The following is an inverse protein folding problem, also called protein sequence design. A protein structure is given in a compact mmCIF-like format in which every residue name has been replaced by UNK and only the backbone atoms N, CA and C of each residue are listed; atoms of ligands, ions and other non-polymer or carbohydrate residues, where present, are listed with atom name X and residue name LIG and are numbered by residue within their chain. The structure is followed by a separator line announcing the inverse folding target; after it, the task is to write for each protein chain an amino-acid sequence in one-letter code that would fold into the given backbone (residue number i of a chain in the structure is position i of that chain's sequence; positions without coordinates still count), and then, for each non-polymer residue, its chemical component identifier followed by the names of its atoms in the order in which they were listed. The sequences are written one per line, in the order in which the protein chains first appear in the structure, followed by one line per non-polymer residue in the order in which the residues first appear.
data_IF_370736106340
#
_entry.id   IF_370736106340
#
_cell.length_a   1.000
_cell.length_b   1.000
_cell.length_c   1.000
_cell.angle_alpha   90.00
_cell.angle_beta   90.00
_cell.angle_gamma   90.00
#
_symmetry.space_group_name_H-M   'P 1'
#
loop_
_entity.id
_entity.type
_entity.pdbx_description
1 polymer ?
#
# COMPACT_ATOMS: atom_id res chain seq x y z
N UNK A 1 18.79 16.03 -9.80
CA UNK A 1 19.15 15.55 -8.60
C UNK A 1 19.12 14.08 -9.42
N UNK A 2 20.20 12.95 -9.51
CA UNK A 2 20.04 11.80 -9.60
C UNK A 2 19.74 11.24 -7.99
N UNK A 3 18.84 10.02 -7.54
CA UNK A 3 18.43 9.47 -6.89
C UNK A 3 19.60 7.72 -6.86
N UNK A 4 20.24 7.40 -5.78
CA UNK A 4 20.78 6.68 -5.35
C UNK A 4 20.53 5.90 -4.36
N UNK A 5 20.29 3.97 -4.26
CA UNK A 5 20.06 3.44 -3.34
C UNK A 5 21.03 3.25 -2.13
N UNK A 6 20.49 3.80 -1.33
CA UNK A 6 21.88 3.57 0.20
C UNK A 6 20.41 3.29 1.55
N UNK A 7 21.21 3.93 2.83
CA UNK A 7 20.33 3.46 4.06
C UNK A 7 18.91 4.17 3.74
N UNK A 8 18.34 5.20 3.14
CA UNK A 8 17.55 5.91 4.07
C UNK A 8 16.53 5.88 2.22
N UNK A 9 16.91 5.60 0.90
CA UNK A 9 16.67 5.70 0.04
C UNK A 9 16.73 4.37 -0.53
N UNK A 10 15.53 3.73 -1.26
CA UNK A 10 16.12 2.17 -2.01
C UNK A 10 15.23 2.52 -2.92
N UNK A 11 16.09 1.95 -4.05
CA UNK A 11 15.57 1.59 -6.10
C UNK A 11 15.40 0.16 -5.59
N UNK A 12 14.31 -0.01 -6.32
CA UNK A 12 14.49 -1.80 -6.72
C UNK A 12 14.09 -1.22 -8.42
N UNK A 13 14.98 -2.00 -9.31
CA UNK A 13 14.50 -1.87 -10.56
C UNK A 13 14.79 -3.66 -11.05
N UNK A 14 13.88 -4.34 -11.21
CA UNK A 14 13.87 -5.56 -12.23
C UNK A 14 13.40 -5.70 -13.40
N UNK A 15 13.79 -6.16 -14.51
CA UNK A 15 13.62 -6.17 -16.08
C UNK A 15 11.93 -7.02 -16.12
N UNK A 16 11.34 -6.16 -16.93
CA UNK A 16 9.83 -6.82 -16.76
C UNK A 16 9.01 -6.78 -15.42
N UNK A 17 9.01 -6.18 -14.52
CA UNK A 17 8.70 -5.87 -13.18
C UNK A 17 8.77 -4.53 -13.04
N UNK A 18 7.77 -4.77 -11.57
CA UNK A 18 7.80 -3.03 -11.07
C UNK A 18 9.16 -2.85 -10.41
N UNK A 19 9.20 -1.36 -10.92
CA UNK A 19 9.98 -0.17 -10.61
C UNK A 19 9.61 0.21 -9.41
N UNK A 20 9.97 0.38 -8.27
CA UNK A 20 9.90 1.02 -6.78
C UNK A 20 11.08 1.96 -6.56
N UNK A 21 10.55 3.45 -5.78
CA UNK A 21 11.81 4.13 -4.51
C UNK A 21 10.95 3.83 -3.61
N UNK A 22 11.39 3.97 -2.36
CA UNK A 22 11.35 3.94 -0.94
C UNK A 22 12.10 4.73 -0.55
N UNK A 23 11.49 5.46 0.14
CA UNK A 23 12.14 6.62 1.01
C UNK A 23 11.90 6.69 2.48
N UNK A 24 12.50 6.24 3.16
CA UNK A 24 12.32 5.34 4.91
C UNK A 24 11.70 6.99 5.87
N UNK A 25 12.49 7.48 5.43
CA UNK A 25 12.18 9.37 6.38
C UNK A 25 11.76 10.21 5.12
N UNK A 26 10.87 10.92 5.58
CA UNK A 26 10.72 12.12 4.37
C UNK A 26 11.08 13.13 5.09
N UNK A 27 11.46 14.36 4.70
CA UNK A 27 12.22 15.27 5.22
C UNK A 27 11.43 16.59 4.38
N UNK A 28 11.23 18.17 5.08
CA UNK A 28 10.94 18.82 4.26
C UNK A 28 11.48 19.16 2.84
N UNK A 29 12.84 18.45 2.73
CA UNK A 29 13.73 18.92 1.77
C UNK A 29 13.31 17.59 0.66
N UNK A 30 13.00 16.92 0.99
CA UNK A 30 12.20 15.76 -0.02
C UNK A 30 10.88 15.95 -0.99
N UNK A 31 10.03 17.35 -0.25
CA UNK A 31 9.03 17.80 -1.48
C UNK A 31 9.71 18.11 -2.58
N UNK A 32 9.82 17.43 -3.58
CA UNK A 32 9.48 17.52 -4.76
C UNK A 32 9.40 16.89 -5.98
N UNK A 33 9.52 17.30 -7.60
CA UNK A 33 9.12 16.56 -8.60
C UNK A 33 9.82 15.73 -8.76
N UNK A 34 9.74 14.19 -8.93
CA UNK A 34 10.87 13.02 -8.83
C UNK A 34 10.00 12.68 -10.22
N UNK A 35 11.07 12.41 -10.98
CA UNK A 35 11.06 12.18 -12.69
C UNK A 35 11.90 10.91 -12.57
N UNK A 36 10.97 9.45 -12.90
CA UNK A 36 11.66 8.62 -13.36
C UNK A 36 11.62 8.22 -15.19
N UNK A 37 12.61 7.83 -15.17
CA UNK A 37 13.10 7.68 -16.72
C UNK A 37 13.55 6.30 -17.37
N UNK A 38 13.04 5.05 -18.67
CA UNK A 38 13.40 4.01 -18.44
C UNK A 38 13.76 4.32 -19.77
N UNK A 39 15.24 3.44 -20.31
CA UNK A 39 15.66 3.24 -21.35
C UNK A 39 15.74 1.88 -21.47
N UNK A 40 15.33 1.29 -22.95
CA UNK A 40 15.79 -0.20 -23.35
C UNK A 40 16.59 0.31 -24.96
N UNK A 41 17.18 -0.28 -25.83
CA UNK A 41 17.37 -0.93 -26.66
C UNK A 41 16.43 0.13 -28.12
N UNK A 42 14.99 0.45 -27.80
CA UNK A 42 13.89 0.65 -28.57
C UNK A 42 13.86 2.06 -28.04
N UNK A 43 14.04 3.28 -27.48
CA UNK A 43 13.83 3.61 -26.82
C UNK A 43 13.92 4.17 -25.25
N UNK A 44 13.18 5.24 -24.67
CA UNK A 44 13.29 6.44 -24.01
C UNK A 44 11.66 6.23 -23.35
N UNK A 45 10.84 6.49 -22.17
CA UNK A 45 9.92 6.94 -21.72
C UNK A 45 10.32 7.10 -20.15
N UNK A 46 9.42 8.50 -19.97
CA UNK A 46 9.72 9.08 -18.67
C UNK A 46 8.46 9.20 -17.86
N UNK A 47 8.09 9.19 -16.91
CA UNK A 47 6.68 9.68 -16.17
C UNK A 47 7.87 10.35 -14.82
N UNK A 48 6.76 11.15 -14.21
CA UNK A 48 6.80 12.62 -13.09
C UNK A 48 5.57 12.25 -12.59
N UNK A 49 6.26 12.79 -10.86
CA UNK A 49 5.44 12.58 -9.86
C UNK A 49 5.62 14.03 -8.75
N UNK A 50 4.64 14.99 -8.49
CA UNK A 50 4.92 15.81 -7.46
C UNK A 50 4.89 15.16 -5.87
N UNK A 51 5.63 15.56 -5.08
CA UNK A 51 5.74 14.88 -3.69
C UNK A 51 5.38 15.92 -3.18
N UNK A 52 4.70 16.50 -2.25
CA UNK A 52 4.61 16.97 -1.33
C UNK A 52 5.10 16.61 0.14
N UNK A 53 5.60 17.68 0.86
CA UNK A 53 6.05 16.87 2.43
C UNK A 53 5.39 18.04 3.42
N UNK A 54 4.78 17.69 4.22
CA UNK A 54 4.56 18.84 5.35
C UNK A 54 4.80 17.95 6.90
N UNK A 55 5.67 19.22 7.77
CA UNK A 55 5.74 18.83 9.04
C UNK A 55 3.96 18.59 10.15
N UNK A 56 4.51 17.50 10.61
CA UNK A 56 3.27 16.83 11.19
C UNK A 56 3.41 18.20 12.61
N UNK A 57 2.14 18.98 12.65
CA UNK A 57 2.11 20.16 13.76
C UNK A 57 2.19 19.51 15.53
N UNK A 58 2.71 19.78 16.02
CA UNK A 58 3.23 19.07 17.47
C UNK A 58 1.60 19.25 18.06
N UNK A 59 1.47 17.74 18.11
CA UNK A 59 -0.01 17.34 18.93
C UNK A 59 -0.18 18.64 20.11
N UNK A 60 -0.46 19.72 20.21
CA UNK A 60 -0.91 20.20 21.65
C UNK A 60 -1.89 19.36 22.10
N UNK A 61 -1.81 19.10 23.41
CA UNK A 61 -2.46 18.11 24.33
C UNK A 61 -3.83 17.94 24.32
N UNK A 62 -5.00 18.84 23.57
CA UNK A 62 -6.30 18.70 22.91
C UNK A 62 -6.81 17.77 21.93
N UNK A 63 -5.57 17.93 20.92
CA UNK A 63 -5.77 16.75 20.13
C UNK A 63 -5.83 15.17 20.68
N UNK A 64 -7.09 14.80 21.40
CA UNK A 64 -7.31 13.59 21.18
C UNK A 64 -6.93 12.72 20.13
N UNK A 65 -6.23 11.81 20.18
CA UNK A 65 -6.30 11.03 18.87
C UNK A 65 -7.01 10.69 18.36
N UNK A 66 -7.41 11.58 17.15
CA UNK A 66 -9.00 11.34 16.67
C UNK A 66 -9.14 10.04 15.98
N UNK A 67 -9.64 9.13 16.59
CA UNK A 67 -10.14 7.90 16.41
C UNK A 67 -10.46 7.61 14.99
N UNK A 68 -10.73 8.86 13.48
CA UNK A 68 -10.75 9.11 12.72
C UNK A 68 -9.39 8.20 12.00
N UNK A 69 -8.40 7.92 12.28
CA UNK A 69 -7.17 7.47 11.15
C UNK A 69 -6.42 6.54 12.12
N UNK A 70 -7.37 5.21 12.31
CA UNK A 70 -6.90 4.18 12.43
C UNK A 70 -6.67 2.68 11.32
N UNK A 71 -5.41 2.77 11.12
CA UNK A 71 -4.98 1.90 10.35
C UNK A 71 -5.87 0.54 9.74
N UNK A 72 -6.16 0.22 8.76
CA UNK A 72 -6.80 -1.04 8.21
C UNK A 72 -5.96 -2.22 8.91
N UNK A 73 -6.96 -2.86 9.63
CA UNK A 73 -5.71 -4.46 10.09
C UNK A 73 -7.36 -5.38 10.44
N UNK A 74 -6.60 -6.99 10.00
CA UNK A 74 -7.42 -8.13 9.80
C UNK A 74 -7.42 -8.50 11.83
N UNK A 75 -8.57 -7.81 12.15
CA UNK A 75 -8.22 -8.64 13.23
C UNK A 75 -8.44 -10.18 13.78
N UNK A 76 -8.98 -10.99 12.91
CA UNK A 76 -9.35 -12.14 12.62
C UNK A 76 -9.15 -12.20 11.36
N UNK A 77 -8.17 -13.09 10.27
CA UNK A 77 -7.91 -13.63 9.19
C UNK A 77 -8.50 -14.69 8.53
N UNK A 78 -9.73 -14.87 7.38
CA UNK A 78 -10.25 -15.91 7.27
C UNK A 78 -8.85 -16.83 7.36
N UNK A 79 -9.73 -18.53 8.03
CA UNK A 79 -9.02 -19.37 8.01
C UNK A 79 -9.46 -20.43 7.12
N UNK A 80 -8.73 -21.63 6.68
CA UNK A 80 -9.07 -22.24 5.91
C UNK A 80 -10.17 -22.88 6.58
N UNK A 81 -11.01 -23.79 6.03
CA UNK A 81 -12.32 -24.24 6.22
C UNK A 81 -12.11 -25.56 5.60
N UNK A 82 -12.40 -26.90 6.01
CA UNK A 82 -12.28 -28.27 5.48
C UNK A 82 -13.85 -28.69 5.29
N UNK A 83 -14.39 -28.86 4.02
CA UNK A 83 -15.72 -29.34 3.59
C UNK A 83 -15.51 -30.98 3.22
N UNK A 84 -16.41 -31.58 3.75
CA UNK A 84 -16.73 -33.04 3.12
C UNK A 84 -17.65 -33.14 2.05
N UNK A 85 -17.42 -33.64 0.56
CA UNK A 85 -18.11 -33.36 -0.30
C UNK A 85 -19.34 -34.47 -0.17
N UNK A 86 -19.96 -34.43 0.49
CA UNK A 86 -20.94 -35.38 0.47
C UNK A 86 -22.50 -34.33 0.72
N UNK A 87 -23.08 -33.87 -0.68
CA UNK A 87 -24.55 -33.27 -1.05
C UNK A 87 -24.06 -31.33 -0.39
N UNK A 88 -25.11 -30.45 -0.98
CA UNK A 88 -24.73 -29.12 -1.33
C UNK A 88 -24.64 -28.83 0.22
N UNK A 89 -23.36 -28.57 0.83
CA UNK A 89 -23.40 -28.26 2.11
C UNK A 89 -22.67 -26.42 2.12
N UNK A 90 -23.44 -26.00 2.49
CA UNK A 90 -23.24 -23.97 2.60
C UNK A 90 -21.96 -24.24 3.30
N UNK A 91 -20.69 -23.27 3.42
CA UNK A 91 -20.14 -22.50 3.77
C UNK A 91 -19.55 -21.47 4.56
N UNK A 92 -19.72 -20.93 5.55
CA UNK A 92 -19.10 -19.13 5.98
C UNK A 92 -17.44 -19.24 5.96
N UNK A 93 -17.04 -18.32 5.34
CA UNK A 93 -15.99 -17.66 5.79
C UNK A 93 -16.33 -16.29 6.40
N UNK A 94 -15.45 -16.12 7.39
CA UNK A 94 -15.58 -15.11 8.12
C UNK A 94 -14.05 -14.24 8.33
N UNK A 95 -14.01 -13.02 8.56
CA UNK A 95 -12.90 -12.01 9.11
C UNK A 95 -13.60 -11.05 9.57
N UNK A 96 -12.45 -10.60 10.25
CA UNK A 96 -12.89 -9.28 11.57
C UNK A 96 -11.94 -8.32 11.15
N UNK A 97 -12.55 -6.91 10.51
CA UNK A 97 -11.46 -5.76 10.17
C UNK A 97 -11.88 -4.94 11.02
N UNK A 98 -10.47 -3.92 11.12
CA UNK A 98 -10.62 -3.06 12.17
C UNK A 98 -9.80 -1.68 11.51
N UNK A 99 -10.64 -0.14 11.00
CA UNK A 99 -9.86 0.86 10.66
C UNK A 99 -11.14 1.77 10.76
N UNK A 100 -10.13 3.03 10.34
CA UNK A 100 -11.04 4.42 10.07
C UNK A 100 -10.40 4.88 9.50
N UNK A 101 -11.25 5.58 8.10
CA UNK A 101 -12.12 5.54 7.98
C UNK A 101 -12.61 4.18 7.36
N UNK A 102 -13.88 3.86 7.63
CA UNK A 102 -14.68 2.24 7.46
C UNK A 102 -14.07 2.09 5.71
N UNK A 103 -14.05 1.13 5.17
CA UNK A 103 -13.00 0.79 4.55
C UNK A 103 -13.86 -0.61 3.11
N UNK A 104 -13.60 -0.51 2.28
CA UNK A 104 -14.50 -1.44 1.35
C UNK A 104 -13.85 -2.78 1.49
N UNK A 105 -14.68 -3.34 1.53
CA UNK A 105 -14.23 -5.18 1.65
C UNK A 105 -14.47 -5.47 -0.12
N UNK A 106 -13.99 -6.63 -0.50
CA UNK A 106 -13.84 -7.21 -1.55
C UNK A 106 -12.96 -8.02 -1.34
N UNK A 107 -14.78 -9.43 -1.43
CA UNK A 107 -13.79 -10.72 -1.67
C UNK A 107 -13.28 -11.37 -3.36
N UNK A 108 -12.51 -12.36 -3.31
CA UNK A 108 -11.97 -12.55 -4.48
C UNK A 108 -11.67 -14.42 -4.50
N UNK A 109 -12.15 -14.89 -5.81
CA UNK A 109 -12.24 -16.41 -5.53
C UNK A 109 -11.10 -16.72 -6.94
N UNK A 110 -10.19 -17.53 -7.18
CA UNK A 110 -9.62 -17.91 -7.68
C UNK A 110 -8.99 -16.59 -8.96
N UNK A 111 -8.55 -15.43 -7.49
CA UNK A 111 -8.38 -14.54 -8.78
C UNK A 111 -9.37 -13.91 -8.77
N UNK A 112 -10.52 -13.63 -9.29
CA UNK A 112 -11.52 -13.70 -9.56
C UNK A 112 -12.56 -12.84 -8.49
N UNK A 113 -12.98 -11.38 -8.76
CA UNK A 113 -14.08 -10.62 -8.05
C UNK A 113 -15.43 -11.63 -8.04
N UNK A 114 -15.75 -11.52 -6.37
CA UNK A 114 -17.01 -12.17 -6.09
C UNK A 114 -18.32 -11.70 -5.93
N UNK A 115 -17.98 -10.29 -5.43
CA UNK A 115 -18.66 -9.10 -4.88
C UNK A 115 -18.34 -8.22 -5.21
#
# INVERSE_FOLDING_TARGET
MILRSNIFTIINFKSNELARLIIKEVYLEDADLYKLRLKNKYGKVSTSCLVSVRQREPLTDQKKLSIEDLPLKFIEPISDVYVHVHEEQETHFRAIISGQPSSKVTCFCNYKKIA
#
